data_IF_754495491840
#
_entry.id   IF_754495491840
#
_cell.length_a   1.000
_cell.length_b   1.000
_cell.length_c   1.000
_cell.angle_alpha   90.00
_cell.angle_beta   90.00
_cell.angle_gamma   90.00
#
_symmetry.space_group_name_H-M   'P 1'
#
loop_
_entity.id
_entity.type
_entity.pdbx_description
1 polymer ?
#
# COMPACT_ATOMS: atom_id res chain seq x y z
N UNK A 1 -2.50 -21.65 17.85
CA UNK A 1 -3.48 -21.88 17.17
C UNK A 1 -2.64 -22.15 15.81
N UNK A 2 -1.66 -23.00 14.72
CA UNK A 2 -1.61 -23.08 13.45
C UNK A 2 -2.39 -23.22 12.78
N UNK A 3 -2.51 -22.43 11.57
CA UNK A 3 -3.79 -22.16 11.07
C UNK A 3 -3.67 -20.73 9.82
N UNK A 4 -4.45 -20.99 9.18
CA UNK A 4 -4.53 -19.50 8.31
C UNK A 4 -5.88 -19.26 7.95
N UNK A 5 -5.76 -17.69 8.32
CA UNK A 5 -7.05 -16.46 8.27
C UNK A 5 -7.77 -16.74 6.78
N UNK A 6 -8.88 -17.08 6.38
CA UNK A 6 -9.42 -17.19 5.53
C UNK A 6 -10.74 -15.85 4.76
N UNK A 7 -10.30 -14.87 3.93
CA UNK A 7 -12.10 -14.04 3.63
C UNK A 7 -12.80 -15.10 2.87
N UNK A 8 -13.80 -15.15 2.47
CA UNK A 8 -14.49 -15.46 1.73
C UNK A 8 -15.98 -14.35 1.06
N UNK A 9 -16.25 -14.81 -0.34
CA UNK A 9 -16.74 -14.22 -1.08
C UNK A 9 -18.51 -13.99 -0.86
N UNK A 10 -18.93 -14.75 0.49
CA UNK A 10 -20.03 -14.29 1.63
C UNK A 10 -19.96 -13.62 2.72
N UNK A 11 -18.75 -12.28 2.61
CA UNK A 11 -18.58 -11.48 3.68
C UNK A 11 -18.52 -12.22 5.03
N UNK A 12 -17.75 -12.73 5.08
CA UNK A 12 -17.33 -13.62 6.46
C UNK A 12 -15.84 -14.34 6.53
N UNK A 13 -14.99 -13.65 7.79
CA UNK A 13 -13.88 -14.27 7.59
C UNK A 13 -13.54 -15.53 8.63
N UNK A 14 -12.80 -16.27 8.19
CA UNK A 14 -12.90 -17.73 8.32
C UNK A 14 -11.62 -17.73 9.07
N UNK A 15 -11.47 -19.09 10.13
CA UNK A 15 -9.88 -19.74 10.64
C UNK A 15 -9.73 -21.25 9.97
N UNK A 16 -8.75 -21.67 9.43
CA UNK A 16 -8.91 -23.17 9.01
C UNK A 16 -7.63 -23.32 9.12
N UNK A 17 -8.04 -24.46 10.02
CA UNK A 17 -6.51 -24.69 10.99
C UNK A 17 -5.39 -25.98 9.64
N UNK A 18 -4.29 -25.93 10.23
CA UNK A 18 -3.51 -26.99 9.60
C UNK A 18 -3.57 -28.47 9.73
N UNK A 19 -4.44 -28.28 10.82
CA UNK A 19 -4.10 -29.86 11.44
C UNK A 19 -5.55 -30.54 10.70
N UNK A 20 -6.81 -29.75 10.14
CA UNK A 20 -8.35 -29.86 9.21
C UNK A 20 -8.12 -28.99 8.08
N UNK A 21 -8.20 -29.23 7.08
CA UNK A 21 -8.42 -28.81 5.99
C UNK A 21 -9.78 -28.27 5.22
N UNK A 22 -10.27 -29.37 6.22
CA UNK A 22 -11.95 -29.36 5.50
C UNK A 22 -13.21 -28.22 6.11
N UNK A 23 -12.17 -27.58 7.81
CA UNK A 23 -13.31 -27.28 8.66
C UNK A 23 -12.66 -25.69 9.06
N UNK A 24 -12.99 -25.03 7.55
CA UNK A 24 -12.42 -23.98 8.66
C UNK A 24 -13.47 -22.89 9.19
N UNK A 25 -13.97 -22.96 10.38
CA UNK A 25 -15.16 -22.35 11.40
C UNK A 25 -15.44 -20.66 10.74
N UNK A 26 -16.96 -20.02 11.01
CA UNK A 26 -17.05 -18.42 10.38
C UNK A 26 -15.79 -17.62 11.37
N UNK A 27 -14.50 -17.62 11.03
CA UNK A 27 -13.81 -17.56 12.36
C UNK A 27 -14.41 -16.97 13.98
N UNK A 28 -15.27 -16.19 14.09
CA UNK A 28 -14.75 -15.50 15.30
C UNK A 28 -15.70 -15.91 16.68
N UNK A 29 -17.01 -16.40 16.44
CA UNK A 29 -17.16 -16.92 18.14
C UNK A 29 -16.73 -17.88 18.60
N UNK A 30 -15.11 -18.37 17.97
CA UNK A 30 -14.17 -18.69 18.66
C UNK A 30 -14.26 -17.89 19.71
N UNK A 31 -14.10 -16.60 19.67
CA UNK A 31 -14.44 -15.52 20.28
C UNK A 31 -15.35 -15.36 21.49
N UNK A 32 -16.56 -15.55 21.21
CA UNK A 32 -18.04 -15.84 21.99
C UNK A 32 -17.83 -16.88 22.15
N UNK A 33 -17.06 -18.41 22.38
CA UNK A 33 -16.54 -19.47 22.68
C UNK A 33 -15.70 -19.40 24.10
N UNK A 34 -15.16 -18.60 23.39
CA UNK A 34 -13.99 -17.89 25.17
C UNK A 34 -14.54 -16.81 25.64
N UNK A 35 -15.72 -17.16 26.64
CA UNK A 35 -17.04 -16.57 27.61
C UNK A 35 -16.21 -15.45 28.23
N UNK A 36 -15.06 -15.05 28.09
CA UNK A 36 -14.78 -13.25 27.92
C UNK A 36 -14.58 -12.60 26.34
N UNK A 37 -15.58 -11.67 26.30
CA UNK A 37 -15.68 -11.48 24.66
C UNK A 37 -14.57 -10.39 24.78
N UNK A 38 -13.50 -11.25 24.29
CA UNK A 38 -12.03 -10.42 24.63
C UNK A 38 -11.59 -9.42 23.15
N UNK A 39 -11.91 -8.11 23.46
CA UNK A 39 -11.14 -6.52 22.16
C UNK A 39 -9.70 -6.62 21.49
N UNK A 40 -9.03 -7.61 21.88
CA UNK A 40 -7.93 -8.15 21.27
C UNK A 40 -7.88 -9.68 21.26
N UNK A 41 -8.34 -9.97 21.07
CA UNK A 41 -8.61 -11.27 19.82
C UNK A 41 -8.29 -11.25 18.82
N UNK A 42 -8.55 -10.38 17.90
CA UNK A 42 -8.36 -10.27 16.40
C UNK A 42 -6.30 -10.39 16.41
N UNK A 43 -5.72 -9.59 17.35
CA UNK A 43 -4.40 -9.71 17.63
C UNK A 43 -3.65 -10.63 17.76
N UNK A 44 -4.41 -11.84 18.44
CA UNK A 44 -3.90 -12.88 18.10
C UNK A 44 -3.62 -13.77 16.92
N UNK A 45 -4.45 -13.22 15.97
CA UNK A 45 -4.08 -13.40 14.40
C UNK A 45 -3.25 -12.53 13.63
N UNK A 46 -3.22 -11.43 13.80
CA UNK A 46 -2.43 -9.71 12.98
C UNK A 46 -1.38 -11.36 12.43
N UNK A 47 -0.31 -11.58 12.59
CA UNK A 47 1.05 -12.80 12.00
C UNK A 47 0.50 -13.85 11.01
N UNK A 48 -1.35 -14.03 11.49
CA UNK A 48 -1.45 -15.83 10.38
C UNK A 48 -1.61 -15.28 8.89
N UNK A 49 -1.35 -16.48 7.92
CA UNK A 49 -0.93 -16.38 6.62
C UNK A 49 -2.84 -16.41 6.32
N UNK A 50 -3.13 -14.90 5.53
CA UNK A 50 -4.69 -14.80 4.91
C UNK A 50 -4.31 -15.43 3.74
N UNK A 51 -5.27 -16.23 3.43
CA UNK A 51 -6.14 -16.43 2.06
C UNK A 51 -7.32 -15.52 2.04
N UNK A 52 -7.64 -15.40 0.76
CA UNK A 52 -8.77 -14.61 -0.56
C UNK A 52 -9.23 -15.67 -0.97
N UNK A 53 -10.73 -15.57 -0.67
CA UNK A 53 -11.60 -16.57 -1.60
C UNK A 53 -11.89 -16.10 -3.08
N UNK A 54 -11.53 -17.23 -3.74
CA UNK A 54 -12.30 -16.59 -5.22
C UNK A 54 -13.65 -16.20 -5.38
N UNK A 55 -13.52 -14.21 -5.86
CA UNK A 55 -14.98 -13.64 -5.76
C UNK A 55 -15.05 -12.73 -4.49
N UNK A 56 -14.39 -13.39 -3.20
CA UNK A 56 -14.58 -12.02 -2.34
C UNK A 56 -14.07 -10.70 -3.24
N UNK A 57 -15.08 -9.77 -3.08
CA UNK A 57 -14.78 -8.36 -3.15
C UNK A 57 -14.55 -7.64 -1.91
N UNK A 58 -13.84 -6.05 -1.89
CA UNK A 58 -13.43 -5.32 -0.89
C UNK A 58 -14.46 -5.17 -0.23
N UNK A 59 -15.76 -4.96 -0.61
CA UNK A 59 -16.75 -4.72 0.19
C UNK A 59 -17.06 -6.10 1.07
N UNK A 60 -16.80 -7.54 0.74
CA UNK A 60 -16.91 -8.88 1.69
C UNK A 60 -16.19 -8.47 1.96
N UNK A 61 -14.65 -7.96 2.02
CA UNK A 61 -13.71 -7.83 3.25
C UNK A 61 -14.10 -6.81 4.37
N UNK A 62 -14.94 -5.68 3.90
CA UNK A 62 -14.92 -4.92 5.07
C UNK A 62 -16.18 -5.50 5.75
N UNK A 63 -17.44 -5.91 5.43
CA UNK A 63 -18.19 -6.30 5.79
C UNK A 63 -17.59 -7.99 6.65
N UNK A 64 -16.50 -8.63 6.57
CA UNK A 64 -16.32 -9.65 7.17
C UNK A 64 -15.18 -9.06 8.44
N UNK A 65 -14.58 -8.00 8.53
CA UNK A 65 -13.74 -7.45 9.68
C UNK A 65 -14.60 -6.40 10.29
N UNK A 66 -16.07 -6.23 9.68
CA UNK A 66 -16.77 -4.91 10.60
C UNK A 66 -16.98 -5.43 12.13
N UNK A 67 -17.18 -6.94 12.79
CA UNK A 67 -16.87 -7.44 13.84
C UNK A 67 -15.46 -6.49 14.57
N UNK A 68 -14.87 -6.61 14.18
CA UNK A 68 -13.55 -5.63 14.67
C UNK A 68 -13.06 -4.51 14.39
N UNK A 69 -14.21 -3.45 13.65
CA UNK A 69 -14.40 -2.27 12.69
C UNK A 69 -13.32 -1.29 13.97
N UNK A 70 -13.90 -1.01 15.22
CA UNK A 70 -13.15 -0.36 16.24
C UNK A 70 -11.79 -1.13 16.34
N UNK A 71 -11.05 -2.20 16.69
CA UNK A 71 -9.92 -2.64 16.61
C UNK A 71 -8.98 -1.75 15.70
N UNK A 72 -9.13 -2.11 14.17
CA UNK A 72 -8.74 -1.93 13.32
C UNK A 72 -8.70 -0.46 13.04
N UNK A 73 -9.23 0.45 13.40
CA UNK A 73 -9.78 1.57 13.34
C UNK A 73 -8.63 2.37 14.21
N UNK A 74 -8.55 1.41 15.79
CA UNK A 74 -7.43 1.91 16.37
C UNK A 74 -6.05 1.61 16.06
N UNK A 75 -5.69 0.62 15.35
CA UNK A 75 -4.56 0.53 14.77
C UNK A 75 -4.04 0.96 13.43
N UNK A 76 -4.74 0.54 12.33
CA UNK A 76 -4.66 1.35 11.02
C UNK A 76 -4.74 3.14 11.15
N UNK A 77 -5.25 3.57 12.36
CA UNK A 77 -5.86 5.13 12.18
C UNK A 77 -6.09 5.67 11.16
N UNK A 78 -7.10 4.76 11.04
CA UNK A 78 -8.19 5.11 9.74
C UNK A 78 -9.68 4.60 10.30
N UNK A 79 -11.05 5.62 9.59
CA UNK A 79 -12.10 5.30 9.82
C UNK A 79 -13.00 4.12 8.70
N UNK A 80 -11.95 2.65 9.47
CA UNK A 80 -12.72 1.43 8.99
C UNK A 80 -14.25 1.17 8.93
N UNK A 81 -14.12 2.15 10.24
CA UNK A 81 -16.37 2.39 10.31
C UNK A 81 -16.80 3.02 9.47
N UNK A 82 -15.98 3.73 9.14
CA UNK A 82 -17.05 4.96 7.90
C UNK A 82 -16.72 3.83 6.39
N UNK A 83 -15.94 3.35 6.79
CA UNK A 83 -15.66 2.57 4.99
C UNK A 83 -16.25 1.57 4.88
N UNK A 84 -17.03 1.03 6.26
CA UNK A 84 -17.64 -0.25 5.94
C UNK A 84 -18.89 0.50 5.67
N UNK A 85 -19.78 1.41 6.43
CA UNK A 85 -20.83 2.06 6.43
C UNK A 85 -21.05 2.56 5.01
N UNK A 86 -20.15 3.01 4.08
CA UNK A 86 -20.00 3.70 2.91
C UNK A 86 -20.13 2.47 1.95
N UNK A 87 -19.78 1.69 2.23
CA UNK A 87 -19.42 0.28 1.26
C UNK A 87 -21.14 -0.82 1.23
N UNK A 88 -22.16 -0.56 2.33
CA UNK A 88 -23.10 -0.41 2.60
C UNK A 88 -24.39 -0.16 1.87
N UNK A 89 -24.12 1.03 1.13
CA UNK A 89 -25.15 2.18 0.45
C UNK A 89 -24.76 1.28 -1.01
N UNK A 90 -26.06 1.47 -1.66
CA UNK A 90 -26.16 1.01 -2.83
C UNK A 90 -25.01 2.26 -4.14
N UNK A 91 -24.29 1.44 -5.04
CA UNK A 91 -23.74 1.77 -5.98
C UNK A 91 -24.71 3.08 -6.88
N UNK A 92 -23.89 4.50 -7.50
CA UNK A 92 -24.54 5.13 -8.80
C UNK A 92 -24.73 4.18 -9.92
N UNK A 93 -24.49 4.51 -10.80
CA UNK A 93 -24.49 3.98 -12.18
C UNK A 93 -22.62 4.87 -12.45
N UNK A 94 -21.88 4.61 -11.63
CA UNK A 94 -20.39 5.45 -12.09
C UNK A 94 -19.58 4.31 -12.48
N UNK A 95 -19.28 4.22 -13.84
CA UNK A 95 -18.13 2.99 -14.60
C UNK A 95 -16.76 3.35 -13.94
N UNK A 96 -16.45 2.17 -13.41
CA UNK A 96 -14.56 2.34 -13.48
C UNK A 96 -14.28 1.36 -14.34
N UNK A 97 -13.01 1.55 -14.80
CA UNK A 97 -12.06 0.95 -15.81
C UNK A 97 -11.49 -0.58 -14.99
N UNK A 98 -11.48 0.03 -14.16
CA UNK A 98 -10.63 -1.24 -13.27
C UNK A 98 -11.51 -2.73 -13.08
N UNK A 99 -10.96 -3.46 -13.31
CA UNK A 99 -11.26 -4.90 -13.67
C UNK A 99 -10.80 -5.99 -12.03
N UNK A 100 -9.69 -5.38 -11.17
CA UNK A 100 -9.75 -6.66 -9.96
C UNK A 100 -8.50 -5.21 -8.93
N UNK A 101 -8.67 -5.59 -7.78
CA UNK A 101 -7.59 -5.09 -6.86
C UNK A 101 -6.36 -6.38 -6.48
N UNK A 102 -5.72 -5.80 -6.64
CA UNK A 102 -4.09 -6.83 -6.05
C UNK A 102 -3.53 -6.06 -5.14
N UNK A 103 -3.18 -7.12 -4.43
CA UNK A 103 -2.22 -7.46 -3.17
C UNK A 103 -0.89 -7.53 -3.74
N UNK A 104 0.40 -6.45 -3.62
CA UNK A 104 1.86 -7.42 -4.16
C UNK A 104 2.86 -6.77 -2.83
N UNK A 105 3.56 -7.50 -2.44
CA UNK A 105 4.64 -7.44 -1.74
C UNK A 105 6.05 -6.85 -2.74
N UNK A 106 6.59 -6.26 -2.26
CA UNK A 106 8.00 -5.53 -2.97
C UNK A 106 8.87 -5.00 -1.11
N UNK A 107 10.31 -5.83 -2.15
CA UNK A 107 11.13 -5.76 -1.13
C UNK A 107 12.19 -5.31 -1.74
N UNK A 108 13.35 -3.99 -0.96
CA UNK A 108 14.12 -3.50 -1.45
C UNK A 108 15.18 -3.95 -0.46
N UNK A 109 16.29 -3.73 -0.74
CA UNK A 109 18.03 -3.71 0.22
C UNK A 109 18.42 -2.71 -0.89
N UNK A 110 18.99 -2.16 0.67
CA UNK A 110 20.24 -0.67 0.52
C UNK A 110 21.24 -1.14 1.28
N UNK A 111 22.42 -0.39 0.74
CA UNK A 111 24.13 -0.63 1.54
C UNK A 111 23.47 0.46 3.02
N UNK A 112 24.11 -0.18 3.90
CA UNK A 112 24.74 1.20 4.98
C UNK A 112 25.76 1.35 4.54
N UNK A 113 25.84 3.41 4.79
CA UNK A 113 26.91 3.79 5.14
C UNK A 113 27.49 5.00 6.24
N UNK A 114 28.59 4.71 6.21
CA UNK A 114 29.29 5.83 7.73
C UNK A 114 28.71 7.20 7.33
N UNK A 115 27.70 7.57 7.99
CA UNK A 115 27.64 8.97 7.96
C UNK A 115 28.96 10.00 8.97
N UNK A 116 29.38 10.67 8.80
CA UNK A 116 30.32 11.44 9.38
C UNK A 116 29.41 13.23 9.85
N UNK A 117 29.86 13.59 11.28
CA UNK A 117 28.90 14.58 10.95
C UNK A 117 29.66 15.66 10.06
N UNK A 118 29.27 17.20 9.96
CA UNK A 118 29.82 17.86 9.04
C UNK A 118 30.48 18.39 10.61
N UNK A 119 31.61 18.54 9.60
CA UNK A 119 32.64 19.74 10.17
C UNK A 119 31.92 21.51 10.41
N UNK A 120 32.71 21.98 11.20
CA UNK A 120 32.33 23.40 11.45
C UNK A 120 33.16 24.06 10.50
N UNK A 121 34.41 23.96 9.80
CA UNK A 121 34.52 24.78 8.58
C UNK A 121 33.85 24.38 7.11
N UNK A 122 33.43 23.44 7.10
CA UNK A 122 32.71 22.48 6.26
C UNK A 122 31.28 23.33 5.23
N UNK A 123 31.28 23.32 3.81
CA UNK A 123 30.31 23.91 3.19
C UNK A 123 29.08 22.28 3.21
N UNK A 124 27.86 23.36 2.78
CA UNK A 124 26.78 22.06 2.91
C UNK A 124 27.23 21.77 1.26
N UNK A 125 27.25 22.12 0.18
CA UNK A 125 27.78 21.44 -0.97
C UNK A 125 28.72 20.44 -0.83
N UNK A 126 30.01 20.68 0.31
CA UNK A 126 31.29 19.44 0.18
C UNK A 126 30.77 18.98 1.12
N UNK A 127 29.77 19.03 2.18
CA UNK A 127 29.31 17.31 3.21
C UNK A 127 28.30 16.67 2.10
N UNK A 128 27.18 17.18 1.35
CA UNK A 128 26.88 16.52 0.73
C UNK A 128 27.57 15.82 -0.53
N UNK A 129 28.69 16.04 -0.88
CA UNK A 129 29.87 15.43 -2.12
C UNK A 129 30.55 14.88 -1.51
N UNK A 130 30.52 14.31 -0.04
CA UNK A 130 31.24 13.56 0.67
C UNK A 130 31.55 12.02 -0.41
N UNK A 131 32.69 11.49 -0.55
CA UNK A 131 32.81 10.27 -0.42
C UNK A 131 32.35 8.92 0.43
N UNK A 132 31.06 8.25 0.12
CA UNK A 132 30.44 7.72 1.20
C UNK A 132 31.22 6.17 1.52
N UNK A 133 31.72 6.27 2.38
CA UNK A 133 32.59 5.09 2.96
C UNK A 133 31.41 3.96 3.34
N UNK A 134 30.75 3.11 2.21
CA UNK A 134 29.60 1.87 2.75
C UNK A 134 30.58 0.82 3.87
N UNK A 135 29.40 0.65 4.86
CA UNK A 135 29.31 -0.31 5.79
C UNK A 135 29.56 -1.80 6.04
N UNK A 136 29.89 -2.38 6.40
CA UNK A 136 29.14 -3.99 5.99
C UNK A 136 27.95 -4.16 6.39
N UNK A 137 27.11 -3.14 7.17
CA UNK A 137 25.65 -3.56 7.26
C UNK A 137 24.60 -3.57 6.07
N UNK A 138 23.84 -3.54 5.82
CA UNK A 138 22.61 -2.97 4.92
C UNK A 138 20.97 -3.47 5.67
N UNK A 139 19.72 -2.15 4.94
CA UNK A 139 18.97 -2.60 5.63
C UNK A 139 17.87 -3.18 4.51
N UNK A 140 17.13 -3.75 4.69
CA UNK A 140 15.91 -4.34 3.98
C UNK A 140 14.66 -3.54 4.52
N UNK A 141 13.98 -2.82 3.66
CA UNK A 141 12.85 -2.41 3.32
C UNK A 141 11.35 -3.16 2.87
N UNK A 142 10.46 -3.67 3.55
CA UNK A 142 9.24 -4.45 2.37
C UNK A 142 8.15 -3.86 3.18
N UNK A 143 7.50 -3.71 2.11
CA UNK A 143 6.07 -3.06 1.99
C UNK A 143 4.63 -4.31 1.43
N UNK A 144 4.00 -3.59 1.62
CA UNK A 144 2.49 -4.39 0.72
C UNK A 144 1.70 -3.17 0.21
N UNK A 145 1.18 -3.09 -0.94
CA UNK A 145 0.42 -2.23 -1.40
C UNK A 145 -0.83 -2.96 -1.82
N UNK A 146 -1.97 -2.07 -1.78
CA UNK A 146 -3.01 -2.36 -2.11
C UNK A 146 -3.25 -1.54 -3.40
N UNK A 147 -3.52 -1.98 -5.50
CA UNK A 147 -3.72 -1.20 -6.19
C UNK A 147 -4.37 -1.86 -7.26
N UNK A 148 -4.94 -1.09 -7.68
CA UNK A 148 -6.15 -1.29 -8.67
C UNK A 148 -5.63 -1.84 -10.18
N UNK A 149 -6.21 -2.56 -10.84
CA UNK A 149 -5.51 -2.92 -12.26
C UNK A 149 -6.20 -3.22 -13.06
N UNK A 150 -6.38 -3.08 -14.75
CA UNK A 150 -7.03 -3.17 -16.32
C UNK A 150 -6.24 -4.52 -16.70
N UNK A 151 -6.71 -5.20 -17.14
CA UNK A 151 -6.52 -6.21 -18.14
C UNK A 151 -5.82 -6.17 -18.85
N UNK A 152 -4.88 -6.38 -19.06
CA UNK A 152 -3.59 -6.05 -20.43
C UNK A 152 -3.49 -4.71 -20.68
N UNK A 153 -2.92 -4.01 -18.98
CA UNK A 153 -2.26 -3.00 -18.71
C UNK A 153 -0.88 -3.49 -17.54
N UNK A 154 -0.01 -3.09 -17.24
CA UNK A 154 0.57 -2.93 -16.60
C UNK A 154 0.82 -1.97 -15.41
N UNK A 155 -0.06 -1.25 -15.51
CA UNK A 155 0.03 -0.13 -14.57
C UNK A 155 -0.38 -0.06 -13.38
N UNK A 156 -0.10 0.34 -12.18
CA UNK A 156 -1.22 0.04 -11.27
C UNK A 156 -1.94 1.51 -10.86
N UNK A 157 -2.80 1.26 -10.64
CA UNK A 157 -4.01 2.68 -10.46
C UNK A 157 -4.14 2.80 -9.02
N UNK A 158 -4.51 3.78 -8.53
CA UNK A 158 -4.80 4.03 -7.29
C UNK A 158 -6.44 3.52 -6.88
N UNK A 159 -6.38 3.83 -5.75
CA UNK A 159 -7.72 2.60 -5.07
C UNK A 159 -8.58 3.42 -4.02
N UNK A 160 -7.71 4.77 -4.07
CA UNK A 160 -8.07 6.00 -2.78
C UNK A 160 -9.33 6.71 -3.47
N UNK A 161 -10.08 6.09 -4.27
CA UNK A 161 -10.55 7.37 -4.86
C UNK A 161 -12.64 6.83 -4.22
N UNK A 162 -13.24 7.01 -5.49
CA UNK A 162 -14.71 6.61 -5.02
C UNK A 162 -15.24 5.08 -4.61
N UNK A 163 -15.15 4.95 -3.44
CA UNK A 163 -15.74 3.37 -3.24
C UNK A 163 -16.52 2.99 -3.25
N UNK A 164 -17.61 3.26 -4.13
CA UNK A 164 -18.88 3.45 -4.71
C UNK A 164 -18.04 2.79 -6.46
N UNK A 165 -17.62 2.97 -6.66
CA UNK A 165 -16.28 2.16 -7.96
C UNK A 165 -16.03 0.79 -7.79
N UNK A 166 -15.03 0.88 -6.85
CA UNK A 166 -13.92 0.00 -6.29
C UNK A 166 -14.75 -1.21 -5.30
N UNK A 167 -15.31 -0.75 -4.46
CA UNK A 167 -15.81 -1.98 -3.48
C UNK A 167 -16.18 -3.08 -4.33
N UNK A 168 -16.72 -3.24 -5.73
CA UNK A 168 -17.26 -4.25 -6.02
C UNK A 168 -16.70 -5.31 -6.87
N UNK A 169 -15.35 -4.71 -6.80
CA UNK A 169 -14.32 -5.00 -7.64
C UNK A 169 -13.39 -6.61 -6.83
N UNK A 170 -13.25 -7.58 -7.35
CA UNK A 170 -12.53 -8.94 -6.13
C UNK A 170 -11.06 -8.34 -5.60
N UNK A 171 -10.56 -9.02 -4.70
CA UNK A 171 -9.52 -8.56 -4.18
C UNK A 171 -8.45 -9.59 -4.60
N UNK A 172 -7.41 -9.84 -4.64
CA UNK A 172 -6.56 -10.90 -5.07
C UNK A 172 -5.20 -10.68 -4.21
N UNK A 173 -4.86 -11.56 -2.87
CA UNK A 173 -3.25 -11.73 -3.52
C UNK A 173 -2.00 -12.30 -3.97
N UNK A 174 -1.16 -11.14 -4.85
CA UNK A 174 0.04 -11.60 -5.29
C UNK A 174 0.77 -12.74 -5.01
N UNK A 175 0.67 -13.94 -4.86
CA UNK A 175 1.73 -15.19 -3.86
C UNK A 175 3.05 -15.10 -4.55
N UNK A 176 3.44 -13.59 -5.74
CA UNK A 176 5.00 -13.39 -6.14
C UNK A 176 5.48 -11.96 -5.49
N UNK A 177 6.21 -12.31 -4.71
CA UNK A 177 7.18 -11.03 -4.71
C UNK A 177 8.35 -10.55 -5.38
N UNK A 178 8.87 -9.91 -5.04
CA UNK A 178 10.42 -9.62 -5.80
C UNK A 178 10.81 -8.80 -4.55
N UNK A 179 12.14 -8.76 -4.91
CA UNK A 179 13.14 -8.23 -3.92
C UNK A 179 13.96 -7.68 -5.02
N UNK A 180 14.46 -6.03 -4.90
CA UNK A 180 15.28 -5.23 -5.51
C UNK A 180 16.89 -4.81 -4.83
N UNK A 181 17.94 -4.67 -5.50
CA UNK A 181 18.99 -3.60 -4.70
C UNK A 181 19.66 -3.19 -5.66
N UNK A 182 20.28 -1.96 -5.56
CA UNK A 182 20.80 -0.74 -6.42
C UNK A 182 22.35 -1.97 -7.14
N UNK A 183 22.35 -1.70 -7.99
CA UNK A 183 23.47 -2.71 -8.88
C UNK A 183 24.96 -2.20 -8.84
N UNK A 184 24.82 -0.94 -8.54
CA UNK A 184 26.43 -0.53 -7.68
C UNK A 184 26.72 -0.69 -6.74
N UNK A 185 25.80 -1.53 -5.45
CA UNK A 185 26.28 -2.27 -3.87
C UNK A 185 26.90 -3.38 -3.84
N UNK A 186 26.62 -4.24 -5.05
CA UNK A 186 27.52 -5.68 -5.11
C UNK A 186 26.22 -6.13 -4.09
N UNK A 187 25.17 -5.99 -3.41
CA UNK A 187 24.52 -6.72 -2.61
C UNK A 187 23.61 -7.93 -3.27
N UNK A 188 23.54 -8.22 -4.19
CA UNK A 188 22.83 -8.99 -4.79
C UNK A 188 24.14 -9.43 -6.38
N UNK A 189 25.11 -11.04 -6.31
CA UNK A 189 25.65 -10.91 -7.12
C UNK A 189 25.11 -11.57 -8.51
N UNK A 190 25.45 -11.30 -9.63
CA UNK A 190 25.52 -12.07 -11.10
C UNK A 190 25.61 -13.33 -11.00
N UNK A 191 26.59 -14.13 -10.27
CA UNK A 191 27.01 -15.12 -9.78
C UNK A 191 26.16 -16.27 -9.57
N UNK A 192 24.97 -15.72 -8.65
CA UNK A 192 23.77 -16.64 -8.00
C UNK A 192 22.96 -17.09 -8.59
N UNK A 193 22.38 -18.16 -8.65
CA UNK A 193 21.55 -18.38 -10.03
C UNK A 193 20.05 -18.04 -9.19
N UNK A 194 19.40 -17.50 -9.84
CA UNK A 194 17.97 -16.87 -9.48
C UNK A 194 17.78 -15.23 -9.03
N UNK A 195 19.51 -14.45 -9.30
CA UNK A 195 20.04 -13.23 -9.72
C UNK A 195 19.30 -13.03 -10.64
N UNK A 196 18.65 -11.84 -11.63
CA UNK A 196 18.46 -11.08 -12.59
C UNK A 196 18.98 -10.18 -12.48
N UNK A 197 19.26 -9.51 -13.40
CA UNK A 197 19.63 -7.89 -13.39
C UNK A 197 18.42 -6.77 -14.56
N UNK A 198 18.52 -5.64 -14.26
CA UNK A 198 17.61 -4.86 -15.01
C UNK A 198 18.45 -3.61 -15.00
N UNK A 199 18.40 -2.83 -15.80
CA UNK A 199 19.17 -1.42 -16.14
C UNK A 199 19.97 -0.88 -14.98
N UNK A 200 19.99 -0.22 -13.65
CA UNK A 200 21.07 -0.10 -12.99
C UNK A 200 20.70 -0.89 -11.62
N UNK A 201 19.77 -1.79 -11.15
CA UNK A 201 19.57 -2.99 -10.48
C UNK A 201 19.78 -4.20 -10.18
N UNK A 202 19.67 -4.98 -9.36
CA UNK A 202 19.71 -6.71 -9.21
C UNK A 202 18.34 -7.10 -8.33
N UNK A 203 17.60 -7.89 -9.31
CA UNK A 203 16.52 -8.15 -8.05
C UNK A 203 16.16 -10.11 -8.13
N UNK A 204 15.44 -10.32 -7.40
CA UNK A 204 15.51 -12.01 -7.34
C UNK A 204 13.57 -11.96 -6.74
N UNK A 205 12.70 -12.73 -7.68
CA UNK A 205 11.81 -12.74 -7.86
C UNK A 205 11.20 -14.28 -6.90
N UNK A 206 10.18 -14.35 -5.76
CA UNK A 206 10.14 -15.64 -5.64
C UNK A 206 8.63 -16.08 -4.78
N UNK A 207 8.35 -16.95 -3.52
CA UNK A 207 6.71 -16.74 -3.43
C UNK A 207 7.09 -16.24 -2.26
N UNK A 208 5.81 -15.57 -1.92
CA UNK A 208 5.22 -14.43 -0.71
C UNK A 208 3.75 -14.87 -0.20
N UNK A 209 3.74 -14.80 1.25
CA UNK A 209 2.55 -15.09 1.97
C UNK A 209 2.42 -13.66 2.89
N UNK A 210 0.66 -13.18 2.74
CA UNK A 210 0.38 -12.47 3.22
C UNK A 210 -0.22 -12.68 4.75
N UNK A 211 0.57 -11.87 6.18
CA UNK A 211 -0.56 -11.90 6.95
C UNK A 211 -1.47 -10.73 7.11
N UNK A 212 -2.74 -11.36 8.29
CA UNK A 212 -3.56 -10.61 8.58
C UNK A 212 -3.15 -9.25 8.69
N UNK A 213 -2.36 -8.43 8.92
CA UNK A 213 -1.65 -7.22 9.18
C UNK A 213 -1.47 -6.65 7.72
N UNK A 214 -0.42 -7.35 7.05
CA UNK A 214 -0.19 -6.92 5.81
C UNK A 214 -1.50 -6.66 4.72
N UNK A 215 -2.45 -7.59 4.61
CA UNK A 215 -3.73 -7.73 3.95
C UNK A 215 -4.40 -5.98 4.40
N UNK A 216 -4.31 -5.75 5.85
CA UNK A 216 -5.11 -4.80 6.57
C UNK A 216 -4.51 -3.26 6.39
N UNK A 217 -3.07 -3.45 6.33
CA UNK A 217 -2.29 -2.32 6.22
C UNK A 217 -1.85 -1.65 4.61
N UNK A 218 -2.09 -3.27 3.59
CA UNK A 218 -2.05 -2.73 2.03
C UNK A 218 -3.37 -1.76 1.98
N UNK A 219 -4.79 -2.34 2.30
CA UNK A 219 -5.44 -1.82 1.67
C UNK A 219 -6.33 -0.57 2.21
N UNK A 220 -5.79 -0.26 3.59
CA UNK A 220 -6.57 1.31 4.64
C UNK A 220 -5.12 1.98 4.47
N UNK A 221 -4.09 1.86 4.41
CA UNK A 221 -3.01 2.81 4.66
C UNK A 221 -2.33 3.20 3.26
N UNK A 222 -1.83 1.95 2.48
CA UNK A 222 -1.27 2.11 1.34
C UNK A 222 -2.36 2.38 0.15
N UNK A 223 -3.35 1.88 -0.26
CA UNK A 223 -4.44 1.81 -1.20
C UNK A 223 -5.62 2.92 -0.88
N UNK A 224 -6.23 2.59 -0.07
CA UNK A 224 -7.21 3.47 0.87
C UNK A 224 -6.55 5.13 1.88
N UNK A 225 -5.82 5.67 1.17
CA UNK A 225 -5.46 6.20 1.67
C UNK A 225 -5.78 7.32 2.65
N UNK A 226 -6.61 8.19 2.61
CA UNK A 226 -7.41 8.89 3.38
C UNK A 226 -8.08 8.27 4.90
N UNK A 227 -8.21 9.19 5.81
CA UNK A 227 -8.78 8.99 6.63
C UNK A 227 -10.19 8.12 6.77
N UNK A 228 -10.64 8.54 6.02
CA UNK A 228 -12.34 8.40 5.54
C UNK A 228 -12.74 8.30 3.96
N UNK A 229 -14.07 8.05 3.96
CA UNK A 229 -14.74 8.12 2.29
C UNK A 229 -14.89 9.70 2.66
N UNK A 230 -15.42 10.24 3.59
CA UNK A 230 -15.76 11.82 3.37
C UNK A 230 -14.20 12.59 3.27
N UNK A 231 -13.65 12.45 3.96
CA UNK A 231 -12.36 12.86 3.78
C UNK A 231 -11.82 12.85 2.54
N UNK A 232 -11.71 11.62 1.63
CA UNK A 232 -11.68 11.44 0.32
C UNK A 232 -12.44 12.52 -0.38
N UNK A 233 -13.70 12.57 -0.23
CA UNK A 233 -14.55 13.63 -1.15
C UNK A 233 -14.20 14.86 -0.97
N UNK A 234 -14.07 15.10 0.63
CA UNK A 234 -13.69 16.48 0.56
C UNK A 234 -12.44 16.88 0.19
N UNK A 235 -10.96 16.25 0.17
CA UNK A 235 -10.01 15.93 -0.52
C UNK A 235 -10.10 16.76 -1.88
N UNK A 236 -11.02 15.52 -2.68
CA UNK A 236 -11.03 15.45 -4.05
C UNK A 236 -11.71 16.46 -4.50
N UNK A 237 -12.90 17.08 -4.30
CA UNK A 237 -13.53 18.12 -3.86
C UNK A 237 -12.67 19.77 -4.22
N UNK A 238 -11.61 19.68 -2.93
CA UNK A 238 -10.84 21.03 -3.35
C UNK A 238 -9.60 20.95 -3.99
N UNK A 239 -9.37 19.68 -4.60
CA UNK A 239 -8.48 19.29 -5.87
C UNK A 239 -9.25 20.08 -6.93
N UNK A 240 -10.40 19.51 -7.19
CA UNK A 240 -10.91 20.09 -8.44
C UNK A 240 -11.32 21.76 -8.22
N UNK A 241 -11.98 21.85 -7.46
CA UNK A 241 -11.99 23.95 -7.82
C UNK A 241 -10.68 24.24 -7.61
N UNK A 242 -9.16 23.25 -7.18
CA UNK A 242 -8.08 24.25 -7.24
C UNK A 242 -7.43 24.36 -8.94
N UNK A 243 -7.80 23.18 -9.08
CA UNK A 243 -7.36 22.88 -10.49
C UNK A 243 -8.47 23.43 -11.53
N UNK A 244 -9.69 23.95 -11.04
CA UNK A 244 -10.49 24.43 -12.02
C UNK A 244 -9.98 26.04 -12.15
N UNK A 245 -9.88 26.45 -10.74
CA UNK A 245 -9.29 28.10 -10.72
C UNK A 245 -8.13 27.92 -11.70
N UNK A 246 -7.15 27.34 -11.83
CA UNK A 246 -5.85 26.80 -12.16
C UNK A 246 -6.08 27.35 -13.81
N UNK A 247 -6.92 26.47 -14.07
CA UNK A 247 -7.27 26.24 -15.69
C UNK A 247 -7.81 27.77 -16.06
N UNK A 248 -9.38 28.52 -15.46
CA UNK A 248 -9.09 30.22 -15.59
C UNK A 248 -8.13 31.24 -15.44
N UNK A 249 -7.33 30.65 -14.78
CA UNK A 249 -6.02 31.35 -14.58
C UNK A 249 -4.85 30.93 -16.23
N UNK A 250 -4.98 30.56 -16.31
CA UNK A 250 -4.29 29.90 -17.65
C UNK A 250 -4.86 30.47 -18.91
N UNK A 251 -6.54 30.15 -19.04
CA UNK A 251 -7.23 30.55 -19.93
C UNK A 251 -7.55 32.45 -20.30
N UNK A 252 -6.69 33.27 -19.12
CA UNK A 252 -7.11 34.53 -18.36
C UNK A 252 -6.34 35.39 -19.39
N UNK A 253 -4.91 34.22 -19.88
CA UNK A 253 -3.92 35.16 -20.37
C UNK A 253 -3.92 35.32 -22.06
N UNK A 254 -3.23 36.79 -22.79
CA UNK A 254 -3.84 36.65 -23.72
C UNK A 254 -2.58 35.67 -25.00
N UNK A 255 -2.84 35.09 -26.19
CA UNK A 255 -1.83 34.41 -26.85
C UNK A 255 -0.69 35.52 -27.45
N UNK A 256 0.86 35.48 -26.65
CA UNK A 256 1.60 36.37 -27.20
C UNK A 256 2.08 35.86 -28.15
N UNK A 257 2.68 36.83 -29.39
CA UNK A 257 2.64 36.20 -30.52
C UNK A 257 3.68 35.09 -31.06
N UNK A 258 3.85 34.40 -31.89
CA UNK A 258 4.90 33.54 -32.16
C UNK A 258 5.90 34.65 -33.09
N UNK A 259 6.82 34.40 -32.77
CA UNK A 259 7.85 34.78 -33.85
C UNK A 259 8.94 33.60 -33.49
N UNK A 260 9.10 33.29 -35.14
CA UNK A 260 10.27 32.44 -35.63
C UNK A 260 11.98 32.72 -35.58
N UNK A 261 12.17 32.97 -33.87
CA UNK A 261 13.72 32.89 -33.84
C UNK A 261 14.46 32.17 -33.59
N UNK A 262 15.75 31.58 -34.79
CA UNK A 262 16.38 30.96 -35.06
C UNK A 262 17.92 31.07 -34.38
N UNK A 263 17.99 30.51 -33.77
CA UNK A 263 19.67 30.38 -32.57
C UNK A 263 19.30 29.31 -32.03
N UNK A 264 20.64 28.97 -31.63
CA UNK A 264 20.88 27.45 -30.74
C UNK A 264 21.82 28.19 -29.52
N UNK A 265 20.92 28.48 -28.33
CA UNK A 265 20.90 27.76 -27.04
C UNK A 265 20.16 28.14 -25.91
N UNK A 266 20.01 26.58 -25.48
CA UNK A 266 18.95 26.21 -24.35
C UNK A 266 20.05 26.71 -22.83
N UNK A 267 19.08 27.54 -22.45
CA UNK A 267 19.66 27.68 -20.93
C UNK A 267 19.53 26.93 -19.64
N UNK A 268 21.06 26.59 -19.47
CA UNK A 268 21.48 24.98 -18.63
C UNK A 268 21.19 26.03 -17.11
N UNK A 269 20.16 26.07 -16.39
CA UNK A 269 19.92 25.81 -14.98
C UNK A 269 20.66 24.66 -14.13
N UNK A 270 21.76 25.15 -13.47
CA UNK A 270 22.16 24.43 -11.94
C UNK A 270 21.04 24.46 -11.58
N UNK A 271 20.66 23.54 -10.22
CA UNK A 271 20.35 23.60 -8.96
C UNK A 271 21.28 23.03 -8.31
N UNK A 272 20.95 23.83 -6.85
CA UNK A 272 22.19 23.38 -5.74
C UNK A 272 21.22 22.79 -4.54
N UNK A 273 21.81 22.02 -3.55
CA UNK A 273 21.29 21.24 -2.56
C UNK A 273 21.05 22.25 -1.61
N UNK A 274 19.84 21.73 -0.79
CA UNK A 274 18.99 22.95 0.31
C UNK A 274 17.53 23.24 -0.80
N UNK A 275 17.50 23.48 -1.78
CA UNK A 275 16.29 23.62 -2.89
C UNK A 275 14.79 23.33 -1.98
N UNK A 276 15.16 22.64 -0.86
CA UNK A 276 13.42 21.65 -0.33
C UNK A 276 13.38 22.05 0.96
N UNK A 277 14.37 22.39 1.61
CA UNK A 277 14.71 22.64 3.45
C UNK A 277 13.29 22.89 3.94
N UNK A 278 12.79 23.96 3.16
CA UNK A 278 11.68 24.62 4.11
C UNK A 278 10.14 23.22 3.92
N UNK A 279 10.43 22.23 3.10
CA UNK A 279 9.40 21.32 3.13
C UNK A 279 9.05 20.19 4.54
N UNK A 280 10.56 20.16 5.23
CA UNK A 280 11.18 19.77 6.19
C UNK A 280 10.36 19.94 7.89
N UNK A 281 10.87 21.41 7.65
CA UNK A 281 10.33 22.50 8.88
C UNK A 281 8.84 22.14 8.89
N UNK A 282 8.21 21.58 8.19
CA UNK A 282 6.44 21.53 8.16
C UNK A 282 6.11 19.84 8.68
N UNK A 283 7.10 19.43 8.42
CA UNK A 283 6.72 17.21 9.01
C UNK A 283 6.90 17.41 10.24
N UNK A 284 7.93 18.51 11.08
CA UNK A 284 8.36 18.31 12.74
C UNK A 284 6.62 19.23 13.36
N UNK A 285 6.22 19.65 12.62
CA UNK A 285 4.80 20.25 13.17
C UNK A 285 4.06 19.58 13.49
N UNK A 286 3.85 18.39 12.73
CA UNK A 286 2.62 17.51 12.37
C UNK A 286 2.91 16.53 13.79
N UNK A 287 3.99 16.47 14.23
CA UNK A 287 4.72 15.57 14.90
C UNK A 287 4.22 15.47 16.88
N UNK A 288 3.89 16.70 17.33
CA UNK A 288 3.62 17.49 18.66
C UNK A 288 1.93 17.11 18.63
N UNK A 289 1.11 17.27 17.74
CA UNK A 289 -0.38 17.34 17.76
C UNK A 289 -0.99 15.23 17.81
N UNK A 290 -0.02 14.76 17.16
CA UNK A 290 -0.14 13.44 17.28
C UNK A 290 0.46 12.90 18.53
N UNK A 291 0.79 13.53 19.73
CA UNK A 291 0.91 13.17 20.99
C UNK A 291 -0.44 12.87 21.99
N UNK A 292 -1.20 13.82 21.38
CA UNK A 292 -2.82 14.12 22.25
C UNK A 292 -3.66 12.73 22.23
N UNK A 293 -3.94 12.57 20.60
CA UNK A 293 -4.86 11.39 20.44
C UNK A 293 -4.81 10.59 21.06
N UNK A 294 -3.18 9.33 21.15
CA UNK A 294 -2.80 8.16 21.50
C UNK A 294 -3.40 7.87 22.65
N UNK A 295 -4.23 9.12 23.88
CA UNK A 295 -4.62 8.81 25.36
C UNK A 295 -5.90 8.01 25.07
N UNK A 296 -6.95 8.68 24.12
CA UNK A 296 -8.06 8.08 24.28
C UNK A 296 -8.86 6.45 24.37
N UNK A 297 -8.09 5.84 22.53
CA UNK A 297 -8.72 5.03 22.07
C UNK A 297 -8.71 3.48 23.23
N UNK A 298 -8.51 3.35 24.47
CA UNK A 298 -8.38 2.15 25.12
C UNK A 298 -9.60 1.17 25.40
N UNK A 299 -10.65 1.51 24.83
CA UNK A 299 -12.25 0.91 24.87
C UNK A 299 -12.45 0.19 23.92
N UNK A 300 -12.62 -1.28 24.06
CA UNK A 300 -14.11 -2.03 23.92
C UNK A 300 -14.37 -2.66 22.14
N UNK A 301 -14.98 -4.38 22.43
CA UNK A 301 -14.02 -5.76 21.92
C UNK A 301 -15.14 -6.56 21.81
N UNK A 302 -14.87 -7.39 19.96
CA UNK A 302 -16.03 -8.86 19.77
C UNK A 302 -16.97 -8.79 18.99
N UNK A 303 -17.37 -10.12 18.59
CA UNK A 303 -18.65 -10.38 17.68
C UNK A 303 -18.36 -12.64 17.10
N UNK A 304 -19.14 -13.20 16.14
CA UNK A 304 -19.25 -14.48 15.54
C UNK A 304 -18.52 -15.17 14.64
N UNK A 305 -18.30 -17.00 13.92
CA UNK A 305 -18.85 -17.88 14.51
C UNK A 305 -18.87 -18.86 13.36
N UNK A 306 -18.31 -19.07 12.15
CA UNK A 306 -18.59 -19.91 9.76
C UNK A 306 -17.64 -21.10 8.69
N UNK A 307 -17.95 -22.64 8.89
CA UNK A 307 -17.21 -23.66 8.50
C UNK A 307 -16.91 -23.99 6.75
N UNK A 308 -15.52 -24.31 6.45
CA UNK A 308 -15.90 -25.05 5.29
C UNK A 308 -14.69 -25.46 4.74
N UNK A 309 -14.25 -25.65 3.16
CA UNK A 309 -13.40 -25.66 2.57
C UNK A 309 -13.52 -24.38 2.22
N UNK A 310 -12.00 -23.76 1.22
CA UNK A 310 -11.94 -22.57 0.83
C UNK A 310 -11.42 -22.55 -0.48
N UNK A 311 -11.76 -21.63 -1.81
CA UNK A 311 -10.57 -21.81 -3.28
C UNK A 311 -9.73 -20.29 -3.12
N UNK A 312 -8.23 -20.48 -2.91
CA UNK A 312 -7.87 -18.90 -3.38
C UNK A 312 -8.42 -18.58 -4.81
N UNK A 313 -8.42 -17.21 -4.25
CA UNK A 313 -8.35 -16.18 -5.78
C UNK A 313 -6.94 -16.16 -6.14
N UNK A 314 -7.01 -16.06 -7.57
CA UNK A 314 -5.50 -15.93 -8.36
C UNK A 314 -5.52 -14.96 -8.92
N UNK A 315 -4.42 -14.15 -9.33
CA UNK A 315 -4.29 -12.94 -10.38
C UNK A 315 -4.77 -13.63 -11.99
N UNK A 316 -5.02 -12.88 -12.92
CA UNK A 316 -4.81 -13.19 -14.25
C UNK A 316 -3.35 -13.23 -14.79
N UNK A 317 -2.91 -13.85 -15.58
CA UNK A 317 -1.54 -14.04 -16.02
C UNK A 317 -0.94 -12.70 -16.22
N UNK A 318 -0.37 -12.07 -15.06
CA UNK A 318 0.38 -10.57 -15.35
C UNK A 318 2.10 -11.23 -15.73
N UNK A 319 2.41 -10.31 -17.01
CA UNK A 319 3.73 -10.38 -17.78
C UNK A 319 4.57 -10.35 -16.50
N UNK A 320 5.35 -11.25 -16.37
CA UNK A 320 7.05 -10.98 -15.58
C UNK A 320 7.48 -9.74 -15.80
N UNK A 321 8.05 -8.95 -14.69
CA UNK A 321 8.42 -7.58 -14.87
C UNK A 321 10.26 -8.07 -15.27
N UNK A 322 10.20 -8.12 -16.95
CA UNK A 322 11.36 -8.78 -17.16
C UNK A 322 10.79 -9.04 -18.58
N UNK A 323 9.52 -9.82 -18.94
CA UNK A 323 9.32 -10.00 -20.27
C UNK A 323 9.02 -9.33 -21.40
N UNK A 324 9.40 -7.72 -21.38
CA UNK A 324 9.82 -6.75 -22.51
C UNK A 324 11.01 -7.00 -23.08
N UNK A 325 12.14 -7.36 -22.67
CA UNK A 325 13.39 -7.69 -22.75
C UNK A 325 13.60 -9.13 -23.78
N UNK A 326 13.21 -9.83 -24.25
CA UNK A 326 13.09 -10.62 -25.37
C UNK A 326 12.97 -10.76 -26.84
N UNK A 327 12.08 -9.61 -26.90
CA UNK A 327 12.60 -9.07 -28.57
C UNK A 327 13.08 -8.04 -28.79
N UNK A 328 13.89 -8.42 -29.90
CA UNK A 328 15.04 -7.27 -30.68
C UNK A 328 16.30 -6.92 -30.23
#
# INVERSE_FOLDING_TARGET
>A
MEGQLVFCSDAILRFCSEYDDTTAVPLLSIQQTFAEADPYFLLKYFRHRVVIEQGTTLASIFLAIEPWKALLTAWLDRDVGAYIDEVKKPSGSTSCDLEWIGIDRRTSVYRAYHYQPREEDESLQDYFNREQTPSDEFDIESHCDASGFIKGDEQRWSISEDIHQIKNLPVILCDKQTLIAPGKEGLLSDSVSGVNSALNSRYISGETSFSFADVMEAIFISGLFFYSPQSAAESYQQLDERLGAFKEHLDSQPEGSTETGNDDNKPTIHIADGAFDSMLDHIETEKEDWHLVKTLCKQNRSLPVRIGIITPARPPEIPQPGALFDES
#
